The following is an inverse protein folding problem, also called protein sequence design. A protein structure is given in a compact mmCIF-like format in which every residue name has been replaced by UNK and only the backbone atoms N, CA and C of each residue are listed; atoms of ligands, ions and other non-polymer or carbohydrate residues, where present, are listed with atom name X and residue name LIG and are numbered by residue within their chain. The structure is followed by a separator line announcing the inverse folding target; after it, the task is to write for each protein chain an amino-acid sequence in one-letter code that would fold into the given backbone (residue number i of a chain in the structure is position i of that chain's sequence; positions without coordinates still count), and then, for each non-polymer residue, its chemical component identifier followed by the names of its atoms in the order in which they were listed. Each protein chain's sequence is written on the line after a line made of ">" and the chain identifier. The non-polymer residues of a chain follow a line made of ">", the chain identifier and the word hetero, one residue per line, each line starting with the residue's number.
data_IF_590673839616
#
_entry.id   IF_590673839616
#
_cell.length_a   1.000
_cell.length_b   1.000
_cell.length_c   1.000
_cell.angle_alpha   90.00
_cell.angle_beta   90.00
_cell.angle_gamma   90.00
#
_symmetry.space_group_name_H-M   'P 1'
#
loop_
_entity.id
_entity.type
_entity.pdbx_description
1 polymer ?
#
# COMPACT_ATOMS: atom_id res chain seq x y z
N UNK A 1 52.02 26.82 -22.01
CA UNK A 1 51.87 27.41 -20.27
C UNK A 1 51.24 28.92 -20.09
N UNK A 2 50.23 29.29 -20.19
CA UNK A 2 49.71 30.42 -20.54
C UNK A 2 49.81 31.42 -19.53
N UNK A 3 51.23 32.07 -19.45
CA UNK A 3 51.43 33.00 -18.47
C UNK A 3 50.19 33.92 -18.59
N UNK A 4 49.09 34.04 -17.78
CA UNK A 4 48.29 34.79 -17.26
C UNK A 4 48.77 36.34 -16.64
N UNK A 5 49.04 37.41 -16.82
CA UNK A 5 49.84 38.40 -16.20
C UNK A 5 49.16 38.64 -15.04
N UNK A 6 49.16 39.01 -14.05
CA UNK A 6 48.21 38.95 -12.69
C UNK A 6 47.12 39.98 -12.18
N UNK A 7 47.30 40.83 -13.21
CA UNK A 7 45.90 41.73 -13.62
C UNK A 7 45.20 41.83 -14.73
N UNK A 8 45.76 40.98 -16.16
CA UNK A 8 45.05 41.17 -17.03
C UNK A 8 43.81 40.80 -17.27
N UNK A 9 42.76 41.28 -18.13
CA UNK A 9 40.93 41.47 -18.45
C UNK A 9 41.57 39.84 -19.38
N UNK A 10 40.30 38.79 -18.73
CA UNK A 10 40.49 37.64 -19.43
C UNK A 10 39.46 37.66 -20.79
N UNK A 11 39.05 38.73 -20.80
CA UNK A 11 37.84 39.28 -22.15
C UNK A 11 38.35 40.36 -22.86
N UNK A 12 39.42 40.74 -23.57
CA UNK A 12 39.89 41.77 -24.67
C UNK A 12 38.64 41.92 -25.72
N UNK A 13 38.92 43.16 -26.32
CA UNK A 13 38.79 43.13 -27.73
C UNK A 13 40.14 43.51 -28.24
N UNK A 14 39.86 43.59 -29.65
CA UNK A 14 41.05 43.36 -30.44
C UNK A 14 42.06 44.39 -30.13
N UNK A 15 41.68 45.85 -29.86
CA UNK A 15 42.68 46.73 -29.14
C UNK A 15 43.51 45.92 -28.15
N UNK A 16 42.98 45.09 -27.44
CA UNK A 16 43.43 44.67 -26.03
C UNK A 16 42.85 45.07 -25.11
N UNK A 17 41.95 46.43 -24.69
CA UNK A 17 41.36 46.95 -23.69
C UNK A 17 40.07 45.65 -23.38
N UNK A 18 39.98 46.05 -21.89
CA UNK A 18 39.12 44.72 -21.37
C UNK A 18 37.68 44.93 -22.04
N UNK A 19 37.19 44.06 -22.41
CA UNK A 19 35.64 43.91 -23.01
C UNK A 19 34.05 44.67 -22.24
N UNK A 20 33.20 45.69 -22.85
CA UNK A 20 32.98 46.26 -22.47
C UNK A 20 31.63 45.78 -21.93
N UNK A 21 30.72 46.36 -20.67
CA UNK A 21 29.56 45.38 -20.48
C UNK A 21 28.82 45.95 -21.31
N UNK A 22 28.75 46.76 -21.96
CA UNK A 22 27.35 47.54 -23.03
C UNK A 22 27.77 46.44 -24.60
N UNK A 23 29.04 46.16 -25.09
CA UNK A 23 28.94 45.32 -25.72
C UNK A 23 28.58 43.87 -25.64
N UNK A 24 28.88 43.37 -24.49
CA UNK A 24 28.15 42.09 -24.05
C UNK A 24 26.79 41.89 -24.05
N UNK A 25 25.84 42.46 -23.83
CA UNK A 25 24.52 42.95 -23.52
C UNK A 25 24.17 43.35 -24.58
N UNK A 26 24.82 44.08 -25.91
CA UNK A 26 24.32 44.05 -27.00
C UNK A 26 24.46 42.44 -28.03
N UNK A 27 25.15 42.32 -28.01
CA UNK A 27 25.87 41.00 -28.66
C UNK A 27 24.69 39.83 -28.16
N UNK A 28 24.53 39.63 -26.35
CA UNK A 28 23.40 38.85 -26.23
C UNK A 28 22.12 39.21 -26.75
N UNK A 29 21.48 40.10 -27.03
CA UNK A 29 20.51 40.79 -27.40
C UNK A 29 20.24 39.99 -28.87
N UNK A 30 21.30 40.58 -29.92
CA UNK A 30 21.37 39.90 -30.76
C UNK A 30 21.28 38.67 -31.41
N UNK A 31 21.96 37.62 -30.44
CA UNK A 31 22.05 36.36 -30.41
C UNK A 31 20.88 35.60 -29.54
N UNK A 32 19.97 36.74 -28.96
CA UNK A 32 18.42 35.84 -28.31
C UNK A 32 17.71 36.22 -29.19
N UNK A 33 17.37 37.39 -30.60
CA UNK A 33 16.93 37.46 -31.35
C UNK A 33 17.27 36.31 -32.53
N UNK A 34 18.07 35.96 -32.91
CA UNK A 34 18.68 35.24 -33.64
C UNK A 34 17.46 33.59 -33.26
N UNK A 35 17.64 33.07 -32.32
CA UNK A 35 17.10 31.90 -31.44
C UNK A 35 15.90 31.76 -31.49
N UNK A 36 14.66 33.51 -31.94
CA UNK A 36 13.62 33.46 -31.60
C UNK A 36 12.88 33.98 -30.48
N UNK A 37 14.02 34.17 -29.21
CA UNK A 37 13.44 34.83 -28.09
C UNK A 37 13.47 36.71 -28.09
N UNK A 38 12.36 37.02 -27.34
CA UNK A 38 12.09 38.41 -27.27
C UNK A 38 13.63 38.75 -26.26
N UNK A 39 14.61 39.68 -27.27
CA UNK A 39 15.74 40.18 -26.44
C UNK A 39 15.75 41.25 -25.09
N UNK A 40 14.38 41.87 -25.36
CA UNK A 40 13.93 42.93 -23.99
C UNK A 40 13.74 42.35 -22.82
N UNK A 41 13.00 40.74 -23.09
CA UNK A 41 12.68 40.06 -21.62
C UNK A 41 13.82 39.18 -20.81
N UNK A 42 15.40 39.52 -21.14
CA UNK A 42 16.36 39.23 -20.76
C UNK A 42 17.16 40.38 -20.42
N UNK A 43 17.99 40.12 -19.50
CA UNK A 43 19.04 40.87 -18.91
C UNK A 43 19.95 40.11 -18.17
N UNK A 44 21.54 40.74 -17.46
CA UNK A 44 22.23 40.20 -17.00
C UNK A 44 22.26 39.63 -16.04
N UNK A 45 21.12 39.71 -15.29
CA UNK A 45 20.68 39.46 -14.48
C UNK A 45 19.77 38.11 -14.44
N UNK A 46 18.73 37.57 -15.93
CA UNK A 46 18.81 36.43 -16.18
C UNK A 46 19.62 35.44 -16.34
N UNK A 47 21.13 35.63 -16.12
CA UNK A 47 21.61 34.22 -16.59
C UNK A 47 21.85 34.34 -14.94
N UNK A 48 22.03 34.82 -14.22
CA UNK A 48 22.12 34.30 -12.95
C UNK A 48 21.08 33.82 -12.33
N UNK A 49 19.85 34.30 -12.65
CA UNK A 49 18.38 33.56 -12.54
C UNK A 49 19.15 31.87 -12.94
N UNK A 50 19.21 32.17 -14.27
CA UNK A 50 19.07 30.45 -14.56
C UNK A 50 20.36 29.67 -14.53
N UNK A 51 21.33 30.32 -13.62
CA UNK A 51 22.69 29.29 -13.03
C UNK A 51 21.95 29.10 -11.82
N UNK A 52 21.23 29.66 -10.86
CA UNK A 52 20.70 29.51 -9.65
C UNK A 52 19.47 28.47 -9.95
N UNK A 53 18.72 28.76 -10.48
CA UNK A 53 17.58 27.60 -10.51
C UNK A 53 18.39 26.52 -11.53
N UNK A 54 19.39 26.10 -12.29
CA UNK A 54 19.82 25.34 -12.65
C UNK A 54 20.52 24.53 -11.68
N UNK A 55 21.58 25.17 -10.50
CA UNK A 55 22.06 24.51 -9.64
C UNK A 55 21.06 23.63 -8.54
N UNK A 56 20.06 24.54 -7.88
CA UNK A 56 19.14 23.76 -7.44
C UNK A 56 18.33 23.08 -7.86
N UNK A 57 18.33 22.53 -9.47
CA UNK A 57 17.90 21.52 -10.23
C UNK A 57 18.75 20.10 -9.84
N UNK A 58 19.68 20.33 -9.95
CA UNK A 58 21.11 19.52 -10.05
C UNK A 58 21.17 19.35 -8.69
N UNK A 59 20.63 19.82 -7.64
CA UNK A 59 21.03 19.14 -5.95
C UNK A 59 21.75 19.91 -5.06
N UNK A 60 22.65 20.84 -6.14
CA UNK A 60 24.23 21.54 -5.40
C UNK A 60 23.38 22.46 -4.34
N UNK A 61 24.45 22.19 -3.29
CA UNK A 61 23.84 22.68 -1.48
C UNK A 61 23.77 24.52 -1.82
N UNK A 62 22.95 24.69 -0.69
CA UNK A 62 22.60 25.83 -1.24
C UNK A 62 23.45 27.07 -0.75
N UNK A 63 24.39 26.70 0.18
CA UNK A 63 25.81 27.37 0.38
C UNK A 63 26.52 27.55 -1.20
N UNK A 64 26.91 26.45 -1.81
CA UNK A 64 27.53 26.24 -2.90
C UNK A 64 26.96 27.34 -3.92
N UNK A 65 25.34 27.39 -4.13
CA UNK A 65 24.71 27.86 -5.07
C UNK A 65 24.97 29.41 -4.67
N UNK A 66 24.76 29.91 -3.27
CA UNK A 66 25.27 31.06 -2.94
C UNK A 66 26.71 31.52 -3.33
N UNK A 67 27.40 30.96 -3.28
CA UNK A 67 29.20 31.58 -3.46
C UNK A 67 28.81 31.17 -5.09
N UNK A 68 28.80 30.32 -5.81
CA UNK A 68 28.64 30.28 -6.92
C UNK A 68 28.23 31.39 -7.93
N UNK A 69 27.09 31.64 -7.04
CA UNK A 69 26.25 33.00 -7.58
C UNK A 69 26.34 34.10 -7.15
N UNK A 70 27.67 34.53 -6.58
CA UNK A 70 28.13 35.80 -5.41
C UNK A 70 26.51 36.01 -5.20
N UNK A 71 26.09 35.71 -4.13
CA UNK A 71 24.47 36.32 -3.79
C UNK A 71 24.85 36.85 -2.12
N UNK A 72 24.70 38.05 -2.38
CA UNK A 72 25.03 38.47 -0.70
C UNK A 72 23.88 38.58 0.37
N UNK A 73 22.64 37.94 -0.31
CA UNK A 73 21.54 37.82 0.26
C UNK A 73 21.27 36.63 0.06
N UNK A 74 19.87 36.27 0.80
CA UNK A 74 19.28 34.50 0.19
C UNK A 74 17.81 35.10 -0.81
N UNK A 75 18.17 35.89 -1.66
CA UNK A 75 17.33 36.45 -2.53
C UNK A 75 17.49 35.41 -3.71
N UNK A 76 18.53 34.84 -3.82
CA UNK A 76 18.38 33.55 -4.72
C UNK A 76 17.77 32.59 -4.80
N UNK A 77 17.36 32.17 -3.28
CA UNK A 77 16.41 31.09 -3.21
C UNK A 77 14.73 30.88 -3.81
N UNK A 78 14.33 32.44 -3.83
CA UNK A 78 13.07 32.59 -4.97
C UNK A 78 13.38 32.18 -6.02
N UNK A 79 14.72 31.57 -6.61
CA UNK A 79 14.59 31.51 -8.13
C UNK A 79 14.70 30.00 -8.42
N UNK A 80 15.41 29.47 -7.18
CA UNK A 80 15.18 28.11 -6.83
C UNK A 80 13.73 27.38 -6.54
N UNK A 81 12.95 27.15 -8.13
CA UNK A 81 11.68 26.59 -7.41
C UNK A 81 12.03 24.83 -7.33
N UNK A 82 11.81 24.88 -5.78
CA UNK A 82 12.08 23.37 -5.50
C UNK A 82 10.33 22.85 -5.58
N UNK A 83 10.09 22.20 -6.07
CA UNK A 83 8.54 21.95 -6.39
C UNK A 83 8.38 21.44 -5.28
N UNK A 84 7.28 22.27 -4.57
CA UNK A 84 6.76 21.79 -3.29
C UNK A 84 6.36 20.20 -3.21
N UNK A 85 5.95 19.90 -4.10
CA UNK A 85 5.44 17.85 -3.75
C UNK A 85 7.03 17.40 -3.45
N UNK A 86 8.32 17.73 -3.62
CA UNK A 86 9.61 17.29 -3.21
C UNK A 86 9.89 17.23 -1.16
N UNK A 87 9.53 18.59 -1.34
CA UNK A 87 9.76 19.28 0.17
C UNK A 87 8.84 18.31 1.13
N UNK A 88 7.87 17.49 0.91
CA UNK A 88 6.94 17.65 2.16
C UNK A 88 7.28 16.00 2.33
N UNK A 89 7.58 14.91 0.79
CA UNK A 89 8.48 13.42 1.41
C UNK A 89 9.62 13.57 1.52
N UNK A 90 10.25 14.74 1.46
CA UNK A 90 11.89 14.83 1.95
C UNK A 90 11.73 14.72 3.60
N UNK A 91 10.97 16.44 4.30
CA UNK A 91 10.58 15.83 5.45
C UNK A 91 10.13 14.78 6.04
N UNK A 92 9.14 14.16 5.57
CA UNK A 92 8.73 13.15 6.07
C UNK A 92 9.37 12.09 6.14
N UNK A 93 10.32 11.86 4.78
CA UNK A 93 11.47 10.66 5.22
C UNK A 93 12.54 10.77 6.65
N UNK A 94 13.00 12.28 7.00
CA UNK A 94 13.50 13.12 7.74
C UNK A 94 13.23 12.37 9.28
N UNK A 95 11.93 12.54 9.65
CA UNK A 95 11.13 12.16 10.91
C UNK A 95 11.58 11.29 11.61
N UNK A 96 12.34 11.01 12.76
CA UNK A 96 12.68 9.51 13.27
C UNK A 96 11.44 8.79 14.11
N UNK A 97 11.44 7.58 14.33
CA UNK A 97 10.32 6.65 15.16
C UNK A 97 9.91 7.21 16.27
N UNK A 98 11.04 8.45 17.16
CA UNK A 98 10.38 8.48 18.04
C UNK A 98 10.16 10.15 18.53
N UNK A 99 10.11 10.85 17.10
CA UNK A 99 9.64 11.68 16.94
C UNK A 99 8.00 11.63 16.07
N UNK A 100 8.00 10.31 15.55
CA UNK A 100 6.81 9.90 14.48
C UNK A 100 6.19 9.41 16.45
N UNK A 101 6.19 8.84 17.45
CA UNK A 101 5.74 8.51 18.21
C UNK A 101 5.43 10.25 19.22
N UNK A 102 6.31 10.95 19.36
CA UNK A 102 5.78 12.43 19.93
C UNK A 102 4.24 13.21 19.31
N UNK A 103 4.42 12.83 18.19
CA UNK A 103 3.15 13.12 17.55
C UNK A 103 2.03 12.47 17.53
N UNK A 104 1.79 11.53 18.08
CA UNK A 104 0.50 10.49 18.40
C UNK A 104 -0.08 11.11 19.21
N UNK A 105 0.54 12.19 19.99
CA UNK A 105 -0.49 12.86 21.41
C UNK A 105 -1.53 14.12 21.23
N UNK A 106 -1.29 14.58 20.23
CA UNK A 106 -2.14 15.60 19.98
C UNK A 106 -3.16 15.38 18.80
N UNK A 107 -4.32 15.62 19.20
CA UNK A 107 -5.35 15.24 17.99
C UNK A 107 -5.53 16.07 17.46
N UNK A 108 -5.43 17.88 17.53
CA UNK A 108 -5.34 18.65 16.68
C UNK A 108 -4.61 18.35 15.94
N UNK A 109 -3.40 17.75 15.67
CA UNK A 109 -2.64 17.14 14.45
C UNK A 109 -3.14 16.26 13.71
N UNK A 110 -3.85 15.62 14.08
CA UNK A 110 -4.78 14.79 13.10
C UNK A 110 -5.86 15.43 12.53
N UNK A 111 -6.86 16.28 13.05
CA UNK A 111 -7.63 17.20 12.06
C UNK A 111 -6.94 18.11 11.39
N UNK A 112 -5.50 18.51 11.22
CA UNK A 112 -5.27 19.20 10.70
C UNK A 112 -4.70 18.46 9.49
N UNK A 113 -4.31 17.01 9.39
CA UNK A 113 -3.81 15.91 8.33
C UNK A 113 -5.18 15.78 7.35
N UNK A 114 -6.13 15.42 7.97
CA UNK A 114 -7.37 15.56 7.70
C UNK A 114 -7.74 16.49 6.56
N UNK A 115 -7.73 17.35 7.00
CA UNK A 115 -8.78 18.99 6.39
C UNK A 115 -7.36 19.04 5.00
N UNK A 116 -6.12 18.22 5.09
CA UNK A 116 -5.07 18.75 4.31
C UNK A 116 -5.39 17.58 3.21
N UNK A 117 -5.72 16.35 3.36
CA UNK A 117 -6.17 15.00 2.40
C UNK A 117 -7.54 15.59 1.68
N UNK A 118 -8.47 16.54 2.13
CA UNK A 118 -9.66 17.07 1.82
C UNK A 118 -9.77 18.38 0.93
N UNK A 119 -8.43 19.06 1.09
CA UNK A 119 -7.98 20.31 0.40
C UNK A 119 -7.45 19.68 -0.85
N UNK A 120 -6.44 18.47 -0.56
CA UNK A 120 -6.12 17.89 -2.05
C UNK A 120 -6.78 17.57 -2.86
N UNK A 121 -7.64 17.14 -2.52
CA UNK A 121 -8.86 16.17 -3.34
C UNK A 121 -9.65 17.45 -4.23
N UNK A 122 -9.98 18.54 -3.25
CA UNK A 122 -10.66 19.67 -3.95
C UNK A 122 -10.01 20.51 -5.25
N UNK A 123 -8.45 20.49 -4.62
CA UNK A 123 -6.88 20.91 -5.32
C UNK A 123 -7.19 19.69 -6.96
N UNK A 124 -7.29 18.90 -6.70
CA UNK A 124 -7.28 17.93 -7.86
C UNK A 124 -8.56 17.91 -9.06
N UNK A 125 -9.71 18.54 -8.59
CA UNK A 125 -10.71 18.75 -9.21
C UNK A 125 -10.73 19.76 -9.67
N UNK A 126 -10.22 20.81 -9.42
CA UNK A 126 -10.12 21.72 -10.03
C UNK A 126 -8.82 22.42 -11.41
N UNK A 127 -7.96 21.38 -11.80
CA UNK A 127 -6.32 21.81 -12.58
C UNK A 127 -6.85 20.51 -13.31
N UNK A 128 -7.91 21.15 -14.63
CA UNK A 128 -7.75 20.80 -16.04
C UNK A 128 -6.49 20.51 -16.90
N UNK A 129 -5.92 19.51 -17.37
CA UNK A 129 -5.11 19.48 -17.99
C UNK A 129 -3.68 19.52 -17.29
N UNK A 130 -3.46 19.36 -16.20
CA UNK A 130 -1.71 19.66 -15.27
C UNK A 130 -1.94 17.91 -14.59
N UNK A 131 -1.47 17.20 -15.91
CA UNK A 131 -0.83 15.52 -15.44
C UNK A 131 -0.26 15.44 -14.16
N UNK A 132 0.74 15.71 -14.46
CA UNK A 132 1.68 15.78 -13.44
C UNK A 132 1.70 16.34 -12.05
N UNK A 133 1.36 17.44 -12.00
CA UNK A 133 0.52 17.92 -10.50
C UNK A 133 -0.10 17.62 -10.27
N UNK A 134 -1.49 16.76 -11.01
CA UNK A 134 -2.52 15.66 -10.49
C UNK A 134 -2.24 14.85 -9.53
N UNK A 135 -1.38 13.90 -10.62
CA UNK A 135 -0.05 12.81 -10.28
C UNK A 135 0.60 13.29 -8.68
N UNK A 136 1.50 14.04 -9.05
CA UNK A 136 2.07 14.28 -7.59
C UNK A 136 1.20 14.66 -6.01
N UNK A 137 -0.08 15.44 -6.08
CA UNK A 137 -1.53 15.43 -5.49
C UNK A 137 -1.49 14.45 -4.75
N UNK A 138 -2.10 13.11 -5.81
CA UNK A 138 -2.60 11.74 -5.50
C UNK A 138 -1.68 11.53 -4.64
N UNK A 139 -0.18 11.26 -5.46
CA UNK A 139 1.17 10.60 -4.50
C UNK A 139 1.06 11.37 -2.93
N UNK A 140 0.93 12.43 -2.89
CA UNK A 140 1.14 13.20 -1.98
C UNK A 140 -0.26 13.11 -0.49
N UNK A 141 -1.42 12.79 -1.28
CA UNK A 141 -2.24 12.63 -0.54
C UNK A 141 -2.23 10.86 0.28
N UNK A 142 -2.04 9.71 -0.82
CA UNK A 142 -1.87 9.06 -0.38
C UNK A 142 -0.78 8.59 0.81
N UNK A 143 0.67 9.43 0.85
CA UNK A 143 1.72 9.66 1.38
C UNK A 143 0.93 10.12 2.80
N UNK A 144 0.39 10.95 3.26
CA UNK A 144 -0.64 11.72 4.15
C UNK A 144 -1.53 10.26 4.82
N UNK A 145 -2.58 9.76 3.66
CA UNK A 145 -3.05 8.66 4.51
C UNK A 145 -2.22 7.20 5.55
N UNK A 146 -1.15 6.95 4.75
CA UNK A 146 -0.78 6.28 4.98
C UNK A 146 0.01 7.03 6.39
N UNK A 147 0.57 7.66 6.54
CA UNK A 147 0.84 8.53 7.78
C UNK A 147 0.37 8.49 9.11
N UNK A 148 -1.33 8.56 8.68
CA UNK A 148 -2.37 8.52 9.55
C UNK A 148 -2.57 7.29 10.20
N UNK A 149 -2.27 5.81 9.36
CA UNK A 149 -2.59 4.60 9.50
C UNK A 149 -1.45 4.08 10.55
N UNK A 150 -0.30 4.78 10.20
CA UNK A 150 0.72 4.41 11.17
C UNK A 150 1.39 5.05 12.47
N UNK A 151 0.77 6.50 12.46
CA UNK A 151 1.01 6.83 13.75
C UNK A 151 -0.04 7.52 14.15
N UNK A 152 -1.05 7.62 14.26
CA UNK A 152 -2.42 8.21 14.24
C UNK A 152 -3.46 7.39 15.76
N UNK A 153 -4.17 8.15 16.46
CA UNK A 153 -4.60 7.49 17.44
C UNK A 153 -5.79 6.83 16.94
N UNK A 154 -6.59 6.04 17.16
CA UNK A 154 -8.27 5.16 16.59
C UNK A 154 -8.72 6.26 16.21
N UNK A 155 -9.09 7.11 16.61
CA UNK A 155 -10.25 8.12 15.50
C UNK A 155 -8.84 8.68 14.05
N UNK A 156 -7.87 8.70 13.97
CA UNK A 156 -6.98 8.87 13.13
C UNK A 156 -7.22 7.82 12.22
N UNK A 157 -6.55 6.60 12.66
CA UNK A 157 -7.42 5.53 11.61
C UNK A 157 -8.20 5.02 11.17
N UNK A 158 -9.22 5.58 11.72
CA UNK A 158 -10.50 5.09 11.34
C UNK A 158 -11.00 6.28 10.05
N UNK A 159 -10.13 7.77 10.27
CA UNK A 159 -10.45 8.49 9.05
C UNK A 159 -9.96 8.63 8.28
N UNK A 160 -8.27 7.68 8.44
CA UNK A 160 -7.88 7.08 7.18
C UNK A 160 -8.27 6.07 6.65
N UNK A 161 -8.51 5.14 7.35
CA UNK A 161 -9.03 4.09 6.51
C UNK A 161 -11.06 4.21 5.72
N UNK A 162 -11.73 5.35 5.97
CA UNK A 162 -12.64 5.31 5.60
C UNK A 162 -12.05 6.65 4.53
N UNK A 163 -10.80 7.36 4.09
CA UNK A 163 -10.11 8.19 3.39
C UNK A 163 -9.89 6.71 1.70
N UNK A 164 -9.06 6.32 2.81
CA UNK A 164 -8.93 4.68 1.81
C UNK A 164 -9.94 3.80 1.00
N UNK A 165 -11.06 3.78 2.01
CA UNK A 165 -12.40 3.27 1.16
C UNK A 165 -12.81 3.98 0.06
N UNK A 166 -13.28 5.27 0.25
CA UNK A 166 -13.59 6.63 -0.67
C UNK A 166 -12.67 6.31 -1.76
N UNK A 167 -11.95 6.22 -1.99
CA UNK A 167 -10.54 5.89 -3.04
C UNK A 167 -10.72 4.42 -3.89
N UNK A 168 -10.83 3.50 -3.04
CA UNK A 168 -11.21 2.19 -3.31
C UNK A 168 -12.72 1.90 -4.01
N UNK A 169 -13.97 2.88 -3.48
CA UNK A 169 -15.02 3.09 -4.61
C UNK A 169 -15.07 3.94 -5.24
N UNK A 170 -14.39 5.16 -6.00
CA UNK A 170 -13.98 5.86 -6.67
C UNK A 170 -13.37 4.88 -7.79
N UNK A 171 -12.27 4.40 -7.68
CA UNK A 171 -11.88 3.52 -8.54
C UNK A 171 -12.71 2.46 -9.35
N UNK A 172 -13.31 2.05 -8.45
CA UNK A 172 -13.96 0.42 -8.66
C UNK A 172 -15.12 1.06 -9.96
N UNK A 173 -15.94 2.63 -9.23
CA UNK A 173 -16.79 3.18 -9.93
C UNK A 173 -16.37 3.34 -11.31
N UNK A 174 -15.64 3.81 -11.83
CA UNK A 174 -15.10 4.09 -12.71
C UNK A 174 -14.65 2.90 -13.93
N UNK A 175 -14.19 1.99 -13.30
CA UNK A 175 -13.57 0.45 -13.94
C UNK A 175 -15.00 0.11 -14.58
N UNK A 176 -16.40 -0.02 -13.55
CA UNK A 176 -17.22 -0.31 -14.03
C UNK A 176 -18.18 0.18 -15.06
N UNK A 177 -18.21 1.71 -15.33
CA UNK A 177 -18.37 2.41 -16.22
C UNK A 177 -17.78 2.39 -17.87
N UNK A 178 -17.66 1.45 -18.59
CA UNK A 178 -17.14 1.32 -20.06
C UNK A 178 -18.17 2.85 -20.79
N UNK A 179 -17.47 3.90 -20.47
CA UNK A 179 -17.18 5.33 -21.19
C UNK A 179 -16.02 5.48 -21.86
N UNK A 180 -15.95 5.62 -23.58
CA UNK A 180 -14.52 5.60 -23.87
C UNK A 180 -14.06 7.24 -23.16
N UNK A 181 -14.00 7.94 -22.45
CA UNK A 181 -14.14 9.16 -22.57
C UNK A 181 -12.77 9.23 -20.93
N UNK A 182 -13.26 8.27 -19.90
CA UNK A 182 -12.48 8.63 -18.88
C UNK A 182 -11.29 8.02 -18.36
N UNK A 183 -10.15 7.89 -19.63
CA UNK A 183 -8.61 7.21 -19.69
C UNK A 183 -7.47 8.22 -19.38
N UNK A 184 -8.06 9.49 -18.12
CA UNK A 184 -7.11 10.58 -17.65
C UNK A 184 -7.17 10.51 -16.28
N UNK A 185 -7.64 9.32 -15.60
CA UNK A 185 -7.41 9.43 -14.06
C UNK A 185 -6.06 8.57 -13.77
N UNK A 186 -5.05 9.62 -13.02
CA UNK A 186 -3.95 9.05 -12.54
C UNK A 186 -3.83 7.64 -11.62
N UNK A 187 -5.06 7.85 -11.23
CA UNK A 187 -5.03 6.63 -9.79
C UNK A 187 -5.88 5.02 -10.05
N UNK A 188 -5.47 4.47 -10.64
CA UNK A 188 -6.12 3.16 -10.96
C UNK A 188 -5.85 1.80 -10.05
N UNK A 189 -6.93 1.16 -10.48
CA UNK A 189 -7.19 0.00 -9.64
C UNK A 189 -5.72 -0.96 -9.26
N UNK A 190 -5.10 -0.87 -10.54
CA UNK A 190 -3.51 -1.52 -10.23
C UNK A 190 -2.95 -0.53 -9.74
N UNK A 191 -2.74 0.47 -9.78
CA UNK A 191 -1.77 1.52 -8.67
C UNK A 191 -2.45 1.45 -7.21
N UNK A 192 -3.66 1.46 -7.06
CA UNK A 192 -3.74 1.53 -5.94
C UNK A 192 -3.75 0.14 -4.69
N UNK A 193 -3.59 -1.33 -5.87
CA UNK A 193 -3.06 -2.18 -5.14
C UNK A 193 -1.93 -2.24 -4.92
N UNK A 194 -0.86 -1.53 -6.11
CA UNK A 194 0.48 -1.64 -5.60
C UNK A 194 1.17 -0.30 -4.38
N UNK A 195 -0.08 0.37 -4.50
CA UNK A 195 0.31 1.26 -3.36
C UNK A 195 -0.36 0.34 -1.89
N UNK A 196 -1.43 -0.29 -1.70
CA UNK A 196 -1.07 -1.05 -0.95
C UNK A 196 -0.45 -2.25 -0.24
N UNK A 197 0.20 -3.07 -1.02
CA UNK A 197 1.42 -3.76 -1.30
C UNK A 197 2.44 -3.28 -0.75
N UNK A 198 3.06 -2.09 -1.49
CA UNK A 198 4.27 -1.50 -1.05
C UNK A 198 4.54 -0.98 -0.08
N UNK A 199 3.66 -0.55 0.80
CA UNK A 199 3.33 0.19 1.70
C UNK A 199 2.83 -0.62 3.02
N UNK A 200 2.70 -1.92 2.89
CA UNK A 200 2.41 -2.82 3.86
C UNK A 200 1.04 -3.02 4.62
N UNK A 201 0.21 -2.05 4.06
CA UNK A 201 -1.41 -1.46 4.26
C UNK A 201 -1.87 -2.68 5.42
N UNK A 202 -1.88 -3.60 4.72
CA UNK A 202 -2.93 -4.73 5.59
C UNK A 202 -2.06 -5.19 6.81
N UNK A 203 -0.66 -4.90 7.17
CA UNK A 203 0.29 -5.79 8.28
C UNK A 203 -0.24 -4.30 8.84
N UNK A 204 -0.22 -3.26 8.67
CA UNK A 204 -0.54 -1.86 9.84
C UNK A 204 -1.60 -2.06 10.17
N UNK A 205 -2.72 -2.31 9.11
CA UNK A 205 -4.06 -2.31 9.28
C UNK A 205 -5.10 -3.76 10.48
N UNK A 206 -4.21 -4.30 10.68
CA UNK A 206 -4.41 -6.19 10.90
C UNK A 206 -3.29 -6.26 12.62
N UNK A 207 -2.75 -5.06 12.68
CA UNK A 207 -2.08 -5.17 13.77
C UNK A 207 -2.75 -4.48 15.52
N UNK A 208 -3.55 -4.16 15.02
CA UNK A 208 -4.37 -3.49 16.62
C UNK A 208 -5.93 -3.15 15.97
N UNK A 209 -6.82 -2.93 17.60
CA UNK A 209 -7.75 -2.54 17.19
C UNK A 209 -8.99 -3.34 16.29
N UNK A 210 -8.55 -4.87 16.53
CA UNK A 210 -9.38 -6.19 16.05
C UNK A 210 -10.43 -6.74 17.07
N UNK A 211 -10.31 -6.30 18.22
CA UNK A 211 -11.02 -6.18 18.95
C UNK A 211 -12.72 -5.34 18.76
N UNK A 212 -12.32 -4.18 18.12
CA UNK A 212 -13.64 -3.16 17.80
C UNK A 212 -14.12 -3.60 16.52
N UNK A 213 -15.78 -4.44 16.46
CA UNK A 213 -15.94 -4.54 14.97
C UNK A 213 -16.38 -3.20 13.77
N UNK A 214 -16.55 -2.39 14.42
CA UNK A 214 -16.94 -0.91 13.21
C UNK A 214 -15.30 -0.46 12.82
N UNK A 215 -14.38 -1.01 13.40
CA UNK A 215 -12.77 -0.91 12.74
C UNK A 215 -12.35 -2.01 12.06
N UNK A 216 -12.99 -2.96 11.89
CA UNK A 216 -12.73 -4.21 11.43
C UNK A 216 -13.17 -4.01 10.21
N UNK A 217 -14.54 -3.82 9.97
CA UNK A 217 -15.27 -3.62 9.25
C UNK A 217 -14.45 -2.51 7.67
N UNK A 218 -13.60 -1.69 8.31
CA UNK A 218 -12.68 -1.02 7.14
C UNK A 218 -11.84 -1.99 6.75
N UNK A 219 -10.55 -2.38 7.25
CA UNK A 219 -10.03 -3.17 6.65
C UNK A 219 -10.18 -4.28 5.47
N UNK A 220 -11.65 -5.16 5.85
CA UNK A 220 -12.85 -5.66 5.19
C UNK A 220 -12.42 -5.33 3.40
N UNK A 221 -13.01 -4.38 3.45
CA UNK A 221 -13.53 -3.12 2.24
C UNK A 221 -11.74 -3.09 1.07
N UNK A 222 -11.05 -3.31 2.09
CA UNK A 222 -9.74 -3.41 1.51
C UNK A 222 -8.92 -4.45 1.20
N UNK A 223 -9.58 -5.68 1.80
CA UNK A 223 -8.91 -7.03 1.61
C UNK A 223 -9.99 -7.56 0.52
N UNK A 224 -11.12 -6.95 0.01
CA UNK A 224 -12.27 -7.60 -0.76
C UNK A 224 -11.44 -6.85 -2.07
N UNK A 225 -11.06 -5.22 -2.19
CA UNK A 225 -10.82 -5.08 -3.43
C UNK A 225 -9.13 -5.84 -3.41
N UNK A 226 -8.15 -6.16 -2.86
CA UNK A 226 -7.07 -6.85 -2.94
C UNK A 226 -7.53 -8.36 -3.60
N UNK A 227 -8.22 -8.75 -2.79
CA UNK A 227 -9.01 -9.95 -3.93
C UNK A 227 -9.19 -10.05 -5.50
N UNK A 228 -10.05 -8.85 -5.42
CA UNK A 228 -11.03 -8.62 -6.59
C UNK A 228 -9.74 -8.22 -7.91
N UNK A 229 -8.70 -7.35 -7.13
CA UNK A 229 -7.75 -7.22 -8.16
C UNK A 229 -6.79 -8.13 -8.52
N UNK A 230 -6.90 -9.60 -7.64
CA UNK A 230 -5.70 -10.48 -7.58
C UNK A 230 -4.52 -9.94 -7.11
N UNK A 231 -4.62 -9.36 -5.98
CA UNK A 231 -3.09 -8.51 -5.38
C UNK A 231 -3.16 -8.99 -4.31
N UNK A 232 -3.88 -10.06 -3.56
CA UNK A 232 -3.73 -10.56 -1.96
C UNK A 232 -2.68 -11.83 -2.01
N UNK A 233 -1.35 -11.14 -1.28
CA UNK A 233 -0.42 -12.63 -1.83
C UNK A 233 -0.41 -13.52 -0.62
N UNK A 234 0.29 -14.59 -0.66
CA UNK A 234 1.00 -15.24 0.45
C UNK A 234 0.84 -14.77 2.18
N UNK A 235 1.97 -13.54 2.22
CA UNK A 235 2.35 -12.90 3.24
C UNK A 235 1.07 -12.24 3.95
N UNK A 236 0.27 -12.04 3.12
CA UNK A 236 -1.07 -10.99 3.58
C UNK A 236 -1.80 -11.63 4.43
N UNK A 237 -1.66 -13.42 3.31
CA UNK A 237 -2.87 -14.34 4.58
C UNK A 237 -1.62 -14.66 5.59
N UNK A 238 -0.17 -14.98 6.06
CA UNK A 238 0.02 -14.70 6.87
C UNK A 238 -0.20 -13.90 7.83
N UNK A 239 -0.31 -12.19 7.97
CA UNK A 239 -0.62 -11.60 8.74
C UNK A 239 -2.18 -11.83 9.20
N UNK A 240 -3.53 -11.84 8.28
CA UNK A 240 -4.56 -12.16 8.74
C UNK A 240 -4.15 -13.33 10.05
N UNK A 241 -3.60 -14.38 9.38
CA UNK A 241 -3.39 -15.37 10.53
C UNK A 241 -2.59 -15.21 12.07
N UNK A 242 -1.57 -14.20 12.00
CA UNK A 242 -0.91 -13.72 13.09
C UNK A 242 -1.55 -13.32 13.69
N UNK A 243 -2.60 -12.30 13.21
CA UNK A 243 -3.70 -11.34 13.72
C UNK A 243 -4.50 -12.20 14.42
N UNK A 244 -5.35 -13.51 14.70
CA UNK A 244 -5.84 -14.35 15.31
C UNK A 244 -4.70 -14.78 16.02
N UNK A 245 -3.86 -15.65 15.89
CA UNK A 245 -3.66 -16.56 16.98
C UNK A 245 -3.64 -16.03 18.23
N UNK A 246 -3.85 -16.74 19.16
CA UNK A 246 -3.37 -16.61 20.51
C UNK A 246 -4.08 -15.47 20.88
N UNK A 247 -5.10 -14.78 20.57
CA UNK A 247 -5.46 -13.62 20.56
C UNK A 247 -7.57 -14.45 21.32
N UNK A 248 -8.07 -13.46 21.52
CA UNK A 248 -9.41 -13.65 22.48
C UNK A 248 -10.57 -13.82 21.19
N UNK A 249 -11.13 -14.73 21.58
CA UNK A 249 -12.31 -15.31 21.10
C UNK A 249 -13.22 -14.20 19.96
N UNK A 250 -13.52 -13.18 20.63
CA UNK A 250 -13.71 -11.96 20.31
C UNK A 250 -12.92 -11.51 19.38
N UNK A 251 -11.75 -11.40 18.66
CA UNK A 251 -10.76 -10.77 17.92
C UNK A 251 -10.48 -11.55 16.68
N UNK A 252 -11.15 -13.58 17.02
CA UNK A 252 -10.50 -14.90 16.32
C UNK A 252 -11.86 -14.58 15.17
N UNK A 253 -12.96 -14.42 15.97
CA UNK A 253 -14.58 -14.19 15.22
C UNK A 253 -14.42 -12.99 14.53
N UNK A 254 -14.10 -11.61 14.49
CA UNK A 254 -14.08 -10.18 14.12
C UNK A 254 -13.10 -10.68 12.53
N UNK A 255 -11.61 -11.48 13.08
CA UNK A 255 -10.85 -12.18 11.85
C UNK A 255 -11.45 -12.70 10.80
N UNK A 256 -12.19 -14.10 11.35
CA UNK A 256 -12.92 -14.64 10.45
C UNK A 256 -14.12 -14.11 9.89
N UNK A 257 -14.95 -12.75 10.66
CA UNK A 257 -16.17 -12.20 10.03
C UNK A 257 -15.17 -11.44 8.69
N UNK A 258 -14.08 -10.83 8.73
CA UNK A 258 -13.29 -10.66 7.61
C UNK A 258 -13.58 -10.66 6.26
N UNK A 259 -13.37 -12.29 6.45
CA UNK A 259 -12.64 -12.90 5.34
C UNK A 259 -14.48 -13.66 4.95
N UNK A 260 -15.50 -13.37 5.66
CA UNK A 260 -16.19 -14.42 5.19
C UNK A 260 -17.66 -13.71 4.77
N UNK A 261 -18.06 -12.34 5.31
CA UNK A 261 -19.24 -11.52 4.94
C UNK A 261 -19.45 -11.58 3.13
N UNK A 262 -19.01 -12.04 2.40
CA UNK A 262 -19.45 -11.36 1.10
C UNK A 262 -20.38 -12.26 -0.04
N UNK A 263 -20.90 -12.32 -0.56
CA UNK A 263 -20.92 -13.08 -1.60
C UNK A 263 -20.58 -13.77 -1.61
N UNK A 264 -21.42 -15.72 -2.50
CA UNK A 264 -20.41 -16.93 -2.83
C UNK A 264 -19.08 -17.16 -3.45
N UNK A 265 -18.74 -16.20 -4.69
CA UNK A 265 -17.81 -16.36 -5.34
C UNK A 265 -16.83 -15.91 -5.01
N UNK A 266 -17.04 -15.16 -3.83
CA UNK A 266 -15.63 -14.61 -2.82
C UNK A 266 -15.04 -15.57 -1.66
N UNK A 267 -16.37 -16.02 -1.28
CA UNK A 267 -15.83 -17.48 -0.68
C UNK A 267 -15.04 -17.93 -0.88
N UNK A 268 -15.44 -18.71 -2.27
CA UNK A 268 -14.80 -19.36 -3.06
C UNK A 268 -13.00 -19.58 -3.20
N UNK A 269 -12.76 -18.04 -3.74
CA UNK A 269 -11.81 -17.35 -3.88
C UNK A 269 -11.26 -17.20 -2.70
N UNK A 270 -11.65 -17.31 -1.05
CA UNK A 270 -10.82 -17.10 -0.62
C UNK A 270 -10.95 -18.80 0.17
N UNK A 271 -11.59 -19.89 0.13
CA UNK A 271 -11.25 -21.13 0.04
C UNK A 271 -9.93 -21.59 -0.93
N UNK A 272 -9.94 -21.42 -1.90
CA UNK A 272 -8.80 -21.34 -2.96
C UNK A 272 -7.94 -21.48 -2.19
N UNK A 273 -7.57 -19.83 -1.91
CA UNK A 273 -6.15 -19.72 -1.24
C UNK A 273 -5.90 -20.15 0.13
N UNK A 274 -7.02 -20.82 0.58
CA UNK A 274 -6.15 -21.72 2.15
C UNK A 274 -6.42 -22.96 1.43
N UNK A 275 -6.57 -23.43 0.66
CA UNK A 275 -6.00 -24.81 -0.37
C UNK A 275 -4.96 -24.39 -0.43
N UNK A 276 -4.39 -23.41 -1.29
CA UNK A 276 -3.20 -23.19 -1.74
C UNK A 276 -2.01 -23.82 -0.55
N UNK A 277 -2.61 -23.34 0.79
CA UNK A 277 -1.76 -23.29 1.95
C UNK A 277 -1.61 -24.45 2.75
N UNK A 278 -2.75 -25.42 2.10
CA UNK A 278 -2.57 -26.63 3.08
C UNK A 278 -1.31 -27.82 2.73
N UNK A 279 -0.70 -27.55 1.48
CA UNK A 279 0.99 -27.65 1.24
C UNK A 279 1.72 -27.53 2.46
N UNK A 280 1.60 -26.82 3.36
CA UNK A 280 2.62 -26.59 4.11
C UNK A 280 2.13 -26.56 5.30
N UNK A 281 2.59 -27.71 6.22
CA UNK A 281 2.84 -28.18 7.81
C UNK A 281 2.34 -27.33 8.61
N UNK A 282 2.97 -25.74 8.56
CA UNK A 282 2.89 -25.25 9.53
C UNK A 282 1.43 -24.36 9.16
N UNK A 283 0.84 -24.57 8.25
CA UNK A 283 -0.67 -23.44 7.88
C UNK A 283 -1.52 -24.65 7.55
N UNK A 284 -1.50 -26.10 8.06
CA UNK A 284 -2.05 -27.50 7.80
C UNK A 284 -3.83 -26.92 8.46
N UNK A 285 -3.69 -27.08 10.10
CA UNK A 285 -4.79 -26.80 10.76
C UNK A 285 -5.22 -25.45 10.81
N UNK A 286 -4.41 -23.95 10.35
CA UNK A 286 -5.03 -23.38 10.50
C UNK A 286 -5.90 -22.97 9.24
N UNK A 287 -5.21 -23.08 7.61
CA UNK A 287 -6.23 -23.31 6.51
C UNK A 287 -7.64 -23.97 6.85
N UNK A 288 -7.26 -25.65 7.22
CA UNK A 288 -8.45 -26.40 7.43
C UNK A 288 -9.81 -25.06 8.22
N UNK A 289 -9.72 -24.74 9.42
CA UNK A 289 -10.24 -24.72 10.28
C UNK A 289 -11.29 -22.78 9.77
N UNK A 290 -10.23 -22.35 9.08
CA UNK A 290 -10.65 -20.97 7.99
C UNK A 290 -11.65 -21.80 6.83
N UNK A 291 -11.11 -23.01 6.49
CA UNK A 291 -11.79 -23.39 5.08
C UNK A 291 -13.40 -24.37 5.38
N UNK A 292 -13.36 -24.70 6.99
CA UNK A 292 -14.48 -25.20 7.21
C UNK A 292 -15.44 -24.28 7.33
N UNK A 293 -14.89 -23.11 8.89
CA UNK A 293 -15.50 -22.25 9.02
C UNK A 293 -16.34 -21.45 7.78
N UNK A 294 -15.57 -20.94 6.42
CA UNK A 294 -16.32 -20.46 5.58
C UNK A 294 -16.94 -21.59 5.37
N UNK A 295 -16.86 -22.58 4.65
CA UNK A 295 -18.47 -23.94 4.45
C UNK A 295 -19.08 -23.58 5.11
N UNK A 296 -19.38 -23.52 6.36
CA UNK A 296 -20.87 -23.10 7.36
C UNK A 296 -21.66 -22.13 6.84
N UNK A 297 -20.80 -21.15 6.38
CA UNK A 297 -21.69 -19.79 6.00
C UNK A 297 -22.70 -19.93 4.72
N UNK A 298 -22.10 -21.07 3.99
CA UNK A 298 -23.24 -21.47 3.05
C UNK A 298 -24.74 -22.18 3.47
N UNK A 299 -25.54 -21.79 3.16
CA UNK A 299 -26.77 -22.49 3.39
C UNK A 299 -26.64 -24.10 3.01
N UNK A 300 -27.62 -25.34 4.21
CA UNK A 300 -27.85 -26.31 3.78
C UNK A 300 -28.93 -26.38 3.06
N UNK A 301 -28.88 -27.83 1.85
CA UNK A 301 -30.34 -27.33 1.54
C UNK A 301 -30.76 -28.49 2.66
N UNK A 302 -32.43 -27.50 2.78
CA UNK A 302 -33.34 -27.86 3.41
C UNK A 302 -33.83 -29.39 3.20
N UNK A 303 -33.90 -30.69 3.76
CA UNK A 303 -34.51 -31.77 3.38
C UNK A 303 -36.08 -31.95 3.03
N UNK A 304 -36.54 -30.64 3.54
CA UNK A 304 -38.22 -30.97 3.36
C UNK A 304 -38.94 -30.00 2.90
N UNK A 305 -38.13 -29.13 1.73
CA UNK A 305 -38.42 -28.35 0.42
C UNK A 305 -38.04 -28.95 -0.56
N UNK A 306 -38.65 -30.12 -1.36
CA UNK A 306 -37.72 -30.23 -2.57
C UNK A 306 -37.87 -29.46 -3.46
N UNK A 307 -38.46 -28.28 -3.81
CA UNK A 307 -39.00 -27.37 -4.32
C UNK A 307 -38.67 -25.76 -3.86
N UNK A 308 -36.91 -25.36 -3.97
CA UNK A 308 -36.75 -24.09 -4.43
C UNK A 308 -37.26 -23.57 -5.41
N UNK A 309 -38.29 -22.60 -5.65
CA UNK A 309 -38.90 -21.55 -6.99
C UNK A 309 -37.49 -21.09 -7.99
N UNK A 310 -37.63 -21.38 -9.22
CA UNK A 310 -36.61 -21.34 -10.00
C UNK A 310 -36.12 -19.87 -10.06
N UNK A 311 -36.43 -18.87 -9.11
CA UNK A 311 -36.25 -17.45 -9.27
C UNK A 311 -35.21 -16.92 -8.49
N UNK A 312 -34.26 -17.74 -8.18
CA UNK A 312 -32.90 -17.57 -7.55
C UNK A 312 -31.80 -18.26 -8.36
N UNK A 313 -31.31 -18.49 -9.42
CA UNK A 313 -30.09 -18.51 -10.31
C UNK A 313 -28.28 -18.58 -9.58
N UNK A 314 -28.51 -18.10 -8.28
CA UNK A 314 -27.05 -18.00 -7.44
C UNK A 314 -27.25 -19.18 -6.49
N UNK A 315 -27.99 -19.57 -5.70
CA UNK A 315 -27.60 -19.93 -4.32
C UNK A 315 -26.44 -21.51 -4.20
N UNK A 316 -25.16 -20.92 -3.63
CA UNK A 316 -24.55 -22.00 -3.79
C UNK A 316 -24.30 -22.93 -2.40
N UNK A 317 -25.27 -24.07 -2.52
CA UNK A 317 -25.06 -24.87 -1.10
C UNK A 317 -23.88 -25.01 -1.01
N UNK A 318 -23.52 -25.42 0.37
CA UNK A 318 -22.34 -25.93 1.23
C UNK A 318 -22.26 -27.86 0.56
N UNK A 319 -22.98 -28.24 0.25
CA UNK A 319 -22.59 -29.59 -0.25
C UNK A 319 -22.10 -29.59 -1.50
N UNK A 320 -22.41 -28.31 -2.45
CA UNK A 320 -21.63 -28.38 -3.49
C UNK A 320 -20.64 -27.38 -3.53
N UNK A 321 -20.57 -26.67 -2.44
CA UNK A 321 -18.65 -26.11 -2.31
C UNK A 321 -18.06 -27.26 -1.66
N UNK A 322 -18.52 -28.57 -1.18
CA UNK A 322 -17.99 -29.38 -0.61
C UNK A 322 -17.00 -30.34 -1.36
N UNK A 323 -18.15 -30.54 -2.64
CA UNK A 323 -17.95 -31.55 -3.52
C UNK A 323 -17.24 -30.90 -4.41
N UNK A 324 -17.02 -29.60 -4.78
CA UNK A 324 -16.17 -28.84 -5.56
C UNK A 324 -14.50 -29.12 -4.68
N UNK A 325 -14.66 -28.87 -3.64
CA UNK A 325 -13.08 -28.99 -2.88
C UNK A 325 -12.77 -29.74 -3.21
N UNK A 326 -13.51 -31.68 -3.16
CA UNK A 326 -13.20 -32.82 -3.82
C UNK A 326 -13.07 -32.89 -4.81
N UNK A 327 -13.70 -32.43 -5.99
CA UNK A 327 -13.12 -32.48 -7.31
C UNK A 327 -12.29 -32.20 -7.62
N UNK A 328 -11.88 -30.77 -7.00
CA UNK A 328 -11.21 -29.51 -7.82
C UNK A 328 -9.74 -29.52 -7.32
N UNK A 329 -9.51 -29.83 -5.65
CA UNK A 329 -8.49 -29.90 -4.94
C UNK A 329 -8.22 -31.69 -4.72
N UNK A 330 -8.89 -32.48 -4.55
CA UNK A 330 -8.65 -33.77 -4.24
C UNK A 330 -8.56 -33.37 -2.07
N UNK A 331 -9.28 -32.73 -1.57
CA UNK A 331 -9.31 -32.55 -0.18
C UNK A 331 -9.02 -33.49 0.87
N UNK A 332 -10.09 -34.22 0.83
CA UNK A 332 -9.84 -35.04 1.49
C UNK A 332 -8.37 -36.28 1.28
N UNK A 333 -7.87 -36.75 0.49
CA UNK A 333 -6.30 -37.07 -0.11
C UNK A 333 -5.56 -36.14 0.59
N UNK A 334 -5.52 -34.99 0.22
CA UNK A 334 -4.95 -33.96 0.52
C UNK A 334 -4.22 -33.86 2.13
N UNK A 335 -5.58 -33.75 2.68
CA UNK A 335 -5.27 -34.30 4.18
C UNK A 335 -5.51 -35.28 5.11
N UNK A 336 -5.45 -36.74 4.20
CA UNK A 336 -5.19 -37.76 4.87
C UNK A 336 -3.79 -38.02 4.68
N UNK A 337 -2.99 -37.28 3.90
CA UNK A 337 -1.67 -37.84 3.00
C UNK A 337 -1.18 -36.73 4.43
N UNK A 338 -1.52 -36.24 4.76
CA UNK A 338 -0.67 -35.00 5.42
C UNK A 338 -0.86 -35.24 6.85
N UNK A 339 -2.02 -35.95 6.98
CA UNK A 339 -2.29 -36.85 8.14
C UNK A 339 -1.00 -38.03 8.62
N UNK A 340 -0.77 -38.64 7.63
CA UNK A 340 0.00 -39.53 7.65
C UNK A 340 1.41 -39.16 7.50
N UNK A 341 1.43 -38.59 6.84
CA UNK A 341 3.22 -37.71 7.10
C UNK A 341 3.69 -37.34 8.31
N UNK A 342 2.44 -36.38 9.05
CA UNK A 342 2.63 -35.94 10.37
C UNK A 342 2.79 -37.05 11.41
N UNK A 343 1.64 -38.14 11.61
CA UNK A 343 1.65 -39.05 12.15
C UNK A 343 3.31 -40.47 11.77
N UNK A 344 3.43 -39.99 10.75
CA UNK A 344 4.96 -40.55 11.04
C UNK A 344 6.15 -39.93 11.54
N UNK A 345 6.02 -38.90 11.41
CA UNK A 345 7.50 -37.82 11.73
C UNK A 345 7.29 -38.22 13.49
N UNK A 346 5.53 -37.94 14.16
CA UNK A 346 5.53 -38.15 15.57
C UNK A 346 5.57 -39.31 16.10
N UNK A 347 5.47 -40.93 15.18
CA UNK A 347 5.82 -41.72 15.46
C UNK A 347 7.06 -42.00 15.97
N UNK A 348 8.04 -41.64 15.08
CA UNK A 348 10.13 -41.48 15.16
C UNK A 348 9.90 -40.62 16.86
N UNK A 349 9.15 -39.65 16.47
CA UNK A 349 9.85 -38.15 17.45
C UNK A 349 9.29 -38.92 19.16
N UNK A 350 7.81 -39.70 19.32
CA UNK A 350 7.45 -40.70 20.09
C UNK A 350 8.71 -41.94 20.97
N UNK A 351 9.07 -42.55 19.64
CA UNK A 351 10.11 -43.38 20.21
C UNK A 351 11.58 -42.82 20.92
N UNK A 352 12.18 -41.55 20.23
CA UNK A 352 13.38 -40.73 20.61
C UNK A 352 12.47 -40.19 21.93
N UNK A 353 11.49 -40.11 22.82
CA UNK A 353 10.94 -39.43 23.49
C UNK A 353 10.01 -40.33 24.22
N UNK A 354 9.81 -41.39 25.18
CA UNK A 354 9.02 -42.12 25.40
C UNK A 354 7.84 -41.79 26.43
N UNK A 355 9.19 -40.55 27.27
CA UNK A 355 8.27 -40.08 28.52
C UNK A 355 7.58 -38.81 28.67
N UNK A 356 7.58 -38.53 26.87
CA UNK A 356 6.88 -36.68 27.04
C UNK A 356 5.43 -36.90 26.38
N UNK A 357 4.67 -36.37 27.17
CA UNK A 357 3.00 -35.97 27.07
C UNK A 357 2.45 -35.21 26.12
N UNK A 358 2.63 -36.19 25.30
CA UNK A 358 1.55 -35.11 23.76
C UNK A 358 0.62 -34.28 24.10
N UNK A 359 0.13 -33.70 24.94
CA UNK A 359 -0.90 -32.51 25.67
C UNK A 359 0.19 -31.45 25.65
N UNK A 360 2.08 -31.63 25.56
CA UNK A 360 2.93 -30.57 25.79
C UNK A 360 3.78 -30.81 24.94
N UNK A 361 3.82 -31.63 23.66
CA UNK A 361 4.58 -31.27 22.76
C UNK A 361 3.95 -30.32 21.96
N UNK A 362 4.27 -29.25 21.39
CA UNK A 362 4.22 -28.65 19.65
C UNK A 362 5.26 -28.87 19.00
N UNK A 363 4.71 -29.47 18.00
CA UNK A 363 5.50 -29.87 16.86
C UNK A 363 5.68 -28.55 15.79
N UNK A 364 4.67 -27.72 15.61
CA UNK A 364 4.55 -26.34 14.95
C UNK A 364 4.66 -25.44 16.03
N UNK A 365 5.52 -25.46 17.17
CA UNK A 365 5.46 -23.96 18.31
C UNK A 365 3.99 -23.30 18.42
N UNK A 366 2.72 -23.93 18.10
CA UNK A 366 1.56 -23.26 18.14
C UNK A 366 0.52 -24.30 18.32
N UNK A 367 0.19 -25.99 18.35
CA UNK A 367 -0.53 -26.67 18.48
C UNK A 367 0.07 -28.02 19.14
N UNK A 368 -0.18 -28.38 20.13
CA UNK A 368 -0.07 -29.86 20.75
C UNK A 368 -0.10 -30.92 20.07
N UNK A 369 0.09 -32.00 19.78
CA UNK A 369 0.04 -33.22 19.34
C UNK A 369 -1.63 -33.63 18.71
N UNK A 370 -2.25 -33.43 20.19
CA UNK A 370 -3.72 -33.82 20.31
C UNK A 370 -4.60 -33.02 19.36
N UNK A 371 -4.31 -31.56 19.75
CA UNK A 371 -5.24 -30.48 18.75
C UNK A 371 -4.30 -31.18 17.39
N UNK A 372 -3.40 -30.94 16.65
CA UNK A 372 -2.92 -31.70 15.51
C UNK A 372 -3.96 -32.89 14.95
N UNK A 373 -3.87 -33.73 15.57
CA UNK A 373 -4.67 -35.20 15.17
C UNK A 373 -5.97 -34.42 15.02
N UNK A 374 -6.65 -33.98 16.07
CA UNK A 374 -8.31 -33.78 16.37
C UNK A 374 -8.76 -32.73 15.30
N UNK A 375 -7.89 -31.62 14.73
CA UNK A 375 -8.29 -30.78 14.00
C UNK A 375 -8.34 -31.26 12.61
N UNK A 376 -7.30 -31.94 12.37
CA UNK A 376 -7.09 -32.88 10.77
C UNK A 376 -8.92 -33.77 10.75
N UNK A 377 -8.99 -35.16 11.75
CA UNK A 377 -10.01 -35.54 11.82
C UNK A 377 -11.43 -34.70 11.81
N UNK A 378 -11.67 -33.79 12.93
CA UNK A 378 -12.51 -33.15 12.66
C UNK A 378 -13.07 -32.38 11.14
N UNK A 379 -12.31 -32.32 11.01
CA UNK A 379 -11.95 -31.83 9.17
C UNK A 379 -12.71 -32.81 8.33
N UNK A 380 -11.98 -33.91 8.36
CA UNK A 380 -12.47 -35.05 7.70
C UNK A 380 -13.65 -35.27 7.44
N UNK A 381 -13.97 -35.52 8.58
CA UNK A 381 -14.98 -35.68 9.28
C UNK A 381 -16.52 -34.60 8.43
N UNK A 382 -15.56 -33.74 8.86
CA UNK A 382 -16.81 -32.31 8.11
C UNK A 382 -17.06 -32.31 6.30
N UNK A 383 -15.87 -33.08 5.78
CA UNK A 383 -16.15 -33.21 3.97
C UNK A 383 -16.55 -33.97 3.95
N UNK A 384 -16.67 -35.15 4.81
CA UNK A 384 -16.48 -36.85 4.22
C UNK A 384 -18.65 -36.59 5.00
#
# INVERSE_FOLDING_TARGET
>A
MFKFQNNSALFIDESGKALEREFFISKLKHLLGICGYNPQSFNRHSFRIGAATTAGKSNIEDHLTKTLGRWNSNSYCRYIRTSKNEIVPKFLDSLTDEERKKETKTEAKNDALSSIIKALKQLVSRLPDQEETIKNLEIFRLNMILRLLQISSFNGKMNALNEVNKLISMISNVSSRHSSMDEDEWLTAEKMADWVQNNQVLTIVLRDSLHQPQYVEKPEKILRFMIKEKALTSEDLDKLWEAQSGKHDAIVKNVHDLCSQDRDQQKMTWIGKFVEKLKNDKWMLPALKQIRDICQLFPEASQNFPHASPRTPHVYYRNNVINQLQSTHSIVMLVAKNLSEYMEKSRVFAKEHPDLDPATILPDGRFNHVIQIQERLKFMRFVL
#
